data_IF_358467986156
#
_entry.id   IF_358467986156
#
_cell.length_a   1.000
_cell.length_b   1.000
_cell.length_c   1.000
_cell.angle_alpha   90.00
_cell.angle_beta   90.00
_cell.angle_gamma   90.00
#
_symmetry.space_group_name_H-M   'P 1'
#
loop_
_entity.id
_entity.type
_entity.pdbx_description
1 polymer ?
#
# COMPACT_ATOMS: atom_id res chain seq x y z
N UNK A 1 -42.64 -13.02 -75.80
CA UNK A 1 -41.53 -12.41 -75.53
C UNK A 1 -42.34 -11.14 -74.21
N UNK A 2 -42.32 -10.87 -73.24
CA UNK A 2 -43.45 -9.78 -72.93
C UNK A 2 -42.58 -8.90 -72.90
N UNK A 3 -43.29 -7.42 -72.75
CA UNK A 3 -42.91 -5.82 -72.30
C UNK A 3 -43.94 -5.19 -72.77
N UNK A 4 -44.78 -4.69 -72.23
CA UNK A 4 -45.05 -3.05 -71.84
C UNK A 4 -46.04 -2.72 -70.89
N UNK A 5 -45.97 -1.93 -70.08
CA UNK A 5 -46.66 -0.68 -69.55
C UNK A 5 -47.84 -0.53 -69.17
N UNK A 6 -47.72 0.30 -68.08
CA UNK A 6 -48.81 1.08 -67.75
C UNK A 6 -50.57 0.66 -66.79
N UNK A 7 -50.86 1.29 -65.32
CA UNK A 7 -51.60 2.13 -65.09
C UNK A 7 -51.66 2.26 -63.73
N UNK A 8 -50.84 3.54 -62.70
CA UNK A 8 -52.06 4.14 -62.25
C UNK A 8 -52.71 4.01 -61.37
N UNK A 9 -52.46 3.75 -59.73
CA UNK A 9 -52.68 5.01 -58.90
C UNK A 9 -53.94 5.27 -58.31
N UNK A 10 -54.18 5.11 -56.59
CA UNK A 10 -54.66 5.48 -55.82
C UNK A 10 -54.13 5.14 -54.42
N UNK A 11 -53.46 6.05 -53.95
CA UNK A 11 -54.39 7.44 -53.47
C UNK A 11 -54.64 7.62 -51.70
N UNK A 12 -53.26 7.57 -51.06
CA UNK A 12 -53.54 7.83 -49.96
C UNK A 12 -52.88 8.61 -48.78
N UNK A 13 -54.00 8.97 -48.14
CA UNK A 13 -53.49 10.31 -47.21
C UNK A 13 -52.60 11.03 -46.16
N UNK A 14 -51.58 11.48 -46.74
CA UNK A 14 -50.67 12.54 -45.81
C UNK A 14 -50.62 12.94 -44.31
N UNK A 15 -50.02 12.01 -43.55
CA UNK A 15 -50.76 12.36 -42.10
C UNK A 15 -49.74 13.16 -41.47
N UNK A 16 -50.53 14.53 -41.15
CA UNK A 16 -50.04 15.79 -40.38
C UNK A 16 -49.32 15.33 -39.23
N UNK A 17 -47.64 15.18 -39.17
CA UNK A 17 -47.10 15.02 -37.97
C UNK A 17 -46.99 16.45 -37.55
N UNK A 18 -47.47 17.61 -37.40
CA UNK A 18 -46.97 18.06 -37.25
C UNK A 18 -48.17 19.09 -35.85
N UNK A 19 -49.29 18.59 -36.18
CA UNK A 19 -50.44 18.34 -35.21
C UNK A 19 -50.49 17.55 -34.05
N UNK A 20 -49.60 16.52 -33.84
CA UNK A 20 -49.59 15.22 -33.28
C UNK A 20 -48.20 16.15 -32.11
N UNK A 21 -47.30 16.49 -32.42
CA UNK A 21 -46.35 17.77 -32.01
C UNK A 21 -47.04 18.26 -30.75
N UNK A 22 -47.66 19.51 -31.10
CA UNK A 22 -48.23 20.62 -30.41
C UNK A 22 -49.85 19.88 -29.79
N UNK A 23 -50.23 18.70 -29.43
CA UNK A 23 -51.09 18.31 -28.73
C UNK A 23 -50.30 17.49 -27.06
N UNK A 24 -48.52 17.25 -27.80
CA UNK A 24 -48.19 16.75 -26.57
C UNK A 24 -47.39 17.46 -25.67
N UNK A 25 -46.93 18.99 -26.21
CA UNK A 25 -46.16 19.75 -25.84
C UNK A 25 -47.36 20.77 -24.24
N UNK A 26 -48.73 20.63 -24.90
CA UNK A 26 -49.66 20.99 -23.50
C UNK A 26 -50.09 20.30 -22.08
N UNK A 27 -49.42 19.15 -22.91
CA UNK A 27 -49.67 17.96 -21.96
C UNK A 27 -48.37 17.74 -20.47
N UNK A 28 -47.16 18.35 -20.96
CA UNK A 28 -46.04 18.38 -20.14
C UNK A 28 -46.05 19.98 -19.31
N UNK A 29 -47.46 20.93 -19.45
CA UNK A 29 -46.99 22.43 -18.28
C UNK A 29 -47.95 21.92 -17.36
N UNK A 30 -48.71 20.76 -17.18
CA UNK A 30 -49.78 20.94 -16.15
C UNK A 30 -49.22 20.16 -14.39
N UNK A 31 -48.02 19.45 -15.23
CA UNK A 31 -47.70 18.17 -13.48
C UNK A 31 -46.56 19.22 -13.07
N UNK A 32 -45.96 19.85 -13.63
CA UNK A 32 -44.76 20.96 -13.09
C UNK A 32 -45.26 21.98 -12.14
N UNK A 33 -46.11 21.57 -11.84
CA UNK A 33 -47.16 23.66 -11.13
C UNK A 33 -47.23 22.90 -9.66
N UNK A 34 -47.46 21.60 -9.23
CA UNK A 34 -48.25 21.16 -7.71
C UNK A 34 -47.26 21.08 -6.82
N UNK A 35 -46.03 20.71 -6.51
CA UNK A 35 -44.80 20.18 -5.96
C UNK A 35 -43.72 21.35 -4.99
N UNK A 36 -44.15 22.82 -5.01
CA UNK A 36 -43.12 23.79 -4.66
C UNK A 36 -44.10 24.94 -4.02
N UNK A 37 -43.96 24.54 -2.61
CA UNK A 37 -44.40 25.11 -1.28
C UNK A 37 -44.27 24.14 0.38
N UNK A 38 -43.24 24.84 0.72
CA UNK A 38 -42.94 24.22 2.59
C UNK A 38 -43.07 23.01 2.59
N UNK A 39 -41.80 22.19 2.80
CA UNK A 39 -40.79 22.57 3.82
C UNK A 39 -39.51 22.76 3.75
N UNK A 40 -39.26 23.79 4.51
CA UNK A 40 -37.29 24.18 4.91
C UNK A 40 -37.37 23.29 5.95
N UNK A 41 -37.04 22.22 6.11
CA UNK A 41 -36.14 21.61 7.32
C UNK A 41 -34.76 22.31 7.05
N UNK A 42 -34.08 23.11 7.78
CA UNK A 42 -32.46 23.63 8.14
C UNK A 42 -32.60 22.45 9.44
N UNK A 43 -32.28 21.06 8.84
CA UNK A 43 -31.62 20.21 9.30
C UNK A 43 -29.48 20.35 9.90
N UNK A 44 -29.33 21.44 10.51
CA UNK A 44 -28.48 21.97 10.81
C UNK A 44 -28.23 20.96 11.76
N UNK A 45 -28.07 20.08 11.23
CA UNK A 45 -26.75 18.98 11.83
C UNK A 45 -25.34 18.75 11.05
N UNK A 46 -24.09 19.48 11.64
CA UNK A 46 -22.66 19.81 10.88
C UNK A 46 -21.67 18.60 11.45
N UNK A 47 -21.94 17.22 10.60
CA UNK A 47 -20.78 16.48 10.74
C UNK A 47 -20.06 17.75 10.07
N UNK A 48 -18.85 17.58 10.55
CA UNK A 48 -17.97 18.51 10.55
C UNK A 48 -17.02 17.46 9.15
N UNK A 49 -17.51 17.67 8.03
CA UNK A 49 -16.70 17.61 7.46
C UNK A 49 -15.18 18.68 7.21
N UNK A 50 -13.89 17.62 6.88
CA UNK A 50 -12.79 18.55 7.11
C UNK A 50 -13.09 19.71 6.04
N UNK A 51 -14.13 19.16 4.75
CA UNK A 51 -14.16 20.27 3.63
C UNK A 51 -15.03 20.51 3.35
N UNK A 52 -16.05 20.57 4.69
CA UNK A 52 -17.33 21.37 4.71
C UNK A 52 -17.57 23.03 5.37
N UNK A 53 -18.28 23.83 4.93
CA UNK A 53 -18.42 25.28 4.86
C UNK A 53 -17.47 26.13 5.53
N UNK A 54 -15.96 25.73 6.10
CA UNK A 54 -15.66 26.99 6.54
C UNK A 54 -14.02 26.73 6.80
N UNK A 55 -13.60 25.86 6.60
CA UNK A 55 -12.01 25.66 7.34
C UNK A 55 -10.85 24.98 6.19
N UNK A 56 -11.11 24.34 5.89
CA UNK A 56 -10.34 23.48 4.65
C UNK A 56 -10.59 23.02 3.26
N UNK A 57 -11.82 24.13 2.95
CA UNK A 57 -12.89 23.94 1.24
C UNK A 57 -12.12 23.96 0.32
N UNK A 58 -11.22 25.84 0.96
CA UNK A 58 -10.30 26.44 -0.48
C UNK A 58 -9.03 25.48 -0.80
N UNK A 59 -8.10 24.99 0.92
CA UNK A 59 -7.06 23.97 0.27
C UNK A 59 -7.42 22.69 -0.75
N UNK A 60 -8.69 22.14 -0.22
CA UNK A 60 -9.25 21.28 -0.88
C UNK A 60 -9.33 21.49 -2.59
N UNK A 61 -9.90 22.45 -2.65
CA UNK A 61 -10.08 22.90 -4.26
C UNK A 61 -9.30 23.27 -4.70
N UNK A 62 -8.09 23.90 -4.20
CA UNK A 62 -6.73 24.34 -4.96
C UNK A 62 -6.05 22.84 -5.06
N UNK A 63 -6.09 22.45 -4.04
CA UNK A 63 -5.37 20.99 -4.67
C UNK A 63 -5.73 19.65 -5.01
N UNK A 64 -7.15 19.41 -5.00
CA UNK A 64 -8.21 18.40 -5.75
C UNK A 64 -7.93 19.10 -7.40
N UNK A 65 -7.56 19.90 -7.60
CA UNK A 65 -7.82 20.61 -9.25
C UNK A 65 -6.84 20.17 -9.73
N UNK A 66 -5.61 20.27 -8.97
CA UNK A 66 -3.78 19.63 -9.56
C UNK A 66 -3.91 18.17 -10.53
N UNK A 67 -2.94 18.62 -11.47
CA UNK A 67 -2.80 17.45 -12.53
C UNK A 67 -2.66 16.00 -12.03
N UNK A 68 -1.81 16.35 -11.19
CA UNK A 68 -1.87 14.57 -10.45
C UNK A 68 -2.40 14.54 -8.89
N UNK A 69 -3.53 14.85 -8.84
CA UNK A 69 -4.29 14.66 -7.97
C UNK A 69 -4.28 13.26 -7.19
N UNK A 70 -3.82 13.05 -5.67
CA UNK A 70 -3.83 11.93 -4.80
C UNK A 70 -5.03 11.15 -4.28
N UNK A 71 -5.33 10.44 -4.36
CA UNK A 71 -6.63 9.83 -4.03
C UNK A 71 -7.29 9.36 -3.16
N UNK A 72 -6.30 9.90 -1.78
CA UNK A 72 -7.19 9.23 -0.09
C UNK A 72 -7.29 10.94 -0.48
N UNK A 73 -6.67 11.80 -1.09
CA UNK A 73 -7.36 14.10 -0.95
C UNK A 73 -8.68 13.68 -1.93
N UNK A 74 -8.43 13.52 -2.79
CA UNK A 74 -9.55 13.53 -3.58
C UNK A 74 -11.17 13.22 -2.94
N UNK A 75 -10.79 11.69 -2.64
CA UNK A 75 -12.28 10.72 -1.98
C UNK A 75 -12.88 11.34 -0.42
N UNK A 76 -11.74 12.55 0.48
CA UNK A 76 -12.00 13.47 0.99
C UNK A 76 -11.87 12.58 2.62
N UNK A 77 -10.78 11.62 2.08
CA UNK A 77 -10.09 10.48 3.58
C UNK A 77 -9.23 11.09 4.31
N UNK A 78 -9.28 12.76 4.83
CA UNK A 78 -8.70 13.25 5.38
C UNK A 78 -8.19 12.93 6.58
N UNK A 79 -9.00 11.71 7.17
CA UNK A 79 -8.63 11.22 8.48
C UNK A 79 -7.72 10.26 8.74
N UNK A 80 -7.23 9.45 7.84
CA UNK A 80 -6.37 8.31 7.40
C UNK A 80 -5.05 8.46 7.38
N UNK A 81 -4.78 10.30 6.97
CA UNK A 81 -3.20 10.90 6.86
C UNK A 81 -3.51 12.09 8.03
N UNK A 82 -4.26 12.15 8.77
CA UNK A 82 -4.39 13.56 10.01
C UNK A 82 -4.72 13.22 11.27
N UNK A 83 -5.24 11.97 11.66
CA UNK A 83 -6.22 11.73 12.66
C UNK A 83 -5.22 10.58 13.42
N UNK A 84 -5.36 10.32 14.05
CA UNK A 84 -4.96 8.93 15.42
C UNK A 84 -5.89 7.83 15.33
N UNK A 85 -5.33 6.82 15.57
CA UNK A 85 -6.42 5.58 15.16
C UNK A 85 -7.59 5.58 15.58
N UNK A 86 -7.56 6.36 16.88
CA UNK A 86 -8.89 6.34 17.72
C UNK A 86 -9.96 7.34 17.72
N UNK A 87 -9.66 8.03 17.45
CA UNK A 87 -10.13 9.08 16.56
C UNK A 87 -11.78 8.93 16.05
N UNK A 88 -12.50 7.70 15.66
CA UNK A 88 -13.60 7.52 14.67
C UNK A 88 -14.44 6.85 15.90
N UNK A 89 -15.11 7.33 16.97
CA UNK A 89 -16.18 7.02 17.47
C UNK A 89 -17.27 7.80 17.81
N UNK A 90 -17.96 8.51 17.12
CA UNK A 90 -19.42 8.19 17.77
C UNK A 90 -20.57 8.66 16.48
N UNK A 91 -21.53 7.64 16.98
CA UNK A 91 -22.59 7.20 16.66
C UNK A 91 -24.24 7.85 15.58
N UNK A 92 -24.35 7.14 14.47
CA UNK A 92 -26.06 7.11 14.66
C UNK A 92 -26.06 5.58 13.84
N UNK A 93 -27.03 5.02 14.32
CA UNK A 93 -27.59 3.70 13.60
C UNK A 93 -29.00 3.78 12.87
N UNK A 94 -29.31 3.32 12.12
CA UNK A 94 -31.11 2.50 11.48
C UNK A 94 -30.70 3.93 9.80
N UNK A 95 -29.72 3.00 9.08
CA UNK A 95 -30.44 2.54 7.48
C UNK A 95 -29.89 1.45 7.50
N UNK A 96 -30.50 0.07 7.07
CA UNK A 96 -30.51 -1.07 6.43
C UNK A 96 -29.57 -0.73 4.97
N UNK A 97 -28.74 0.15 4.95
CA UNK A 97 -27.97 -0.24 3.97
C UNK A 97 -27.01 -1.90 3.78
N UNK A 98 -26.92 -2.38 2.81
CA UNK A 98 -25.70 -3.78 2.66
C UNK A 98 -24.47 -2.83 2.63
N UNK A 99 -24.14 -3.57 4.18
CA UNK A 99 -22.84 -2.74 4.27
C UNK A 99 -21.89 -3.68 3.39
N UNK A 100 -21.36 -2.71 2.44
CA UNK A 100 -20.01 -3.06 1.46
C UNK A 100 -19.25 -2.80 2.57
N UNK A 101 -19.02 -4.24 2.98
CA UNK A 101 -17.92 -4.06 4.00
C UNK A 101 -16.73 -4.63 2.74
N UNK A 102 -15.57 -3.05 2.34
CA UNK A 102 -14.30 -3.09 1.69
C UNK A 102 -13.82 -4.74 2.36
N UNK A 103 -13.05 -5.10 1.22
CA UNK A 103 -11.61 -6.07 1.43
C UNK A 103 -10.58 -5.35 1.83
N UNK A 104 -9.53 -5.98 3.27
CA UNK A 104 -8.86 -5.54 3.65
C UNK A 104 -7.35 -6.47 2.39
N UNK A 105 -6.93 -5.65 1.44
CA UNK A 105 -5.85 -5.86 0.64
C UNK A 105 -4.57 -5.82 1.07
N UNK A 106 -3.76 -6.98 0.72
CA UNK A 106 -2.37 -7.28 1.03
C UNK A 106 -1.46 -8.03 -0.09
N UNK A 107 -0.42 -6.92 -0.80
CA UNK A 107 -0.28 -7.11 -1.70
C UNK A 107 1.54 -7.50 -1.47
N UNK A 108 1.98 -8.62 -2.20
CA UNK A 108 3.52 -8.78 -1.96
C UNK A 108 4.31 -9.01 -3.73
N UNK A 109 4.36 -7.91 -4.23
CA UNK A 109 4.90 -7.69 -5.34
C UNK A 109 6.27 -8.52 -6.21
N UNK A 110 7.03 -9.31 -5.22
CA UNK A 110 7.64 -10.37 -5.71
C UNK A 110 7.54 -11.46 -5.58
N UNK A 111 8.17 -11.29 -7.17
CA UNK A 111 7.90 -12.96 -7.96
C UNK A 111 8.43 -14.19 -7.30
N UNK A 112 8.15 -14.95 -6.56
CA UNK A 112 8.56 -16.09 -5.39
C UNK A 112 7.69 -17.43 -5.93
N UNK A 113 8.19 -18.25 -5.79
CA UNK A 113 7.86 -19.50 -5.97
C UNK A 113 6.82 -19.94 -4.85
N UNK A 114 7.69 -19.49 -3.65
CA UNK A 114 6.91 -20.08 -2.27
C UNK A 114 6.78 -18.62 -1.37
N UNK A 115 5.34 -18.37 -1.19
CA UNK A 115 4.77 -16.92 -0.47
C UNK A 115 4.10 -17.58 1.36
N UNK A 116 4.67 -16.57 1.93
CA UNK A 116 4.49 -16.85 3.77
C UNK A 116 3.73 -15.47 3.73
N UNK A 117 2.39 -15.27 3.97
CA UNK A 117 1.83 -14.37 4.56
C UNK A 117 1.37 -14.59 5.86
N UNK A 118 1.20 -13.34 7.05
CA UNK A 118 0.57 -13.18 8.01
C UNK A 118 -0.32 -11.89 8.36
N UNK A 119 -1.55 -12.42 8.60
CA UNK A 119 -2.67 -12.04 8.56
C UNK A 119 -2.96 -11.48 10.33
N UNK A 120 -2.12 -10.46 11.10
CA UNK A 120 -2.32 -9.59 12.44
C UNK A 120 -3.35 -9.33 12.73
N UNK A 121 -4.20 -8.89 13.90
CA UNK A 121 -4.96 -8.63 14.40
C UNK A 121 -6.25 -9.11 14.21
N UNK A 122 -6.54 -10.16 13.27
CA UNK A 122 -7.75 -10.94 13.72
C UNK A 122 -8.26 -11.13 15.13
N UNK A 123 -10.03 -11.10 15.24
CA UNK A 123 -10.71 -11.79 15.54
C UNK A 123 -10.19 -13.10 15.70
N UNK A 124 -10.46 -13.85 16.85
CA UNK A 124 -9.95 -15.32 15.71
C UNK A 124 -11.17 -16.43 16.41
N UNK A 125 -12.37 -15.67 16.83
CA UNK A 125 -13.82 -16.42 16.92
C UNK A 125 -14.43 -15.73 16.03
N UNK A 126 -14.41 -14.97 14.80
CA UNK A 126 -14.90 -14.19 13.81
C UNK A 126 -14.50 -15.28 12.49
N UNK A 127 -15.93 -15.17 11.57
CA UNK A 127 -15.39 -15.35 10.21
C UNK A 127 -14.99 -14.88 9.01
N UNK A 128 -13.76 -15.31 8.53
CA UNK A 128 -13.40 -14.64 7.06
C UNK A 128 -13.45 -15.17 5.93
N UNK A 129 -13.72 -14.47 4.94
CA UNK A 129 -13.55 -15.30 3.57
C UNK A 129 -12.27 -14.03 3.21
N UNK A 130 -11.17 -14.89 2.10
CA UNK A 130 -9.96 -14.56 1.90
C UNK A 130 -9.53 -15.10 0.28
N UNK A 131 -9.82 -13.92 -0.38
CA UNK A 131 -9.14 -14.29 -1.91
C UNK A 131 -7.63 -13.99 -2.14
N UNK A 132 -7.45 -15.01 -2.65
CA UNK A 132 -5.74 -14.64 -3.13
C UNK A 132 -5.00 -15.11 -4.43
N UNK A 133 -4.66 -13.57 -4.97
CA UNK A 133 -4.67 -13.91 -6.35
C UNK A 133 -2.77 -13.86 -6.49
N UNK A 134 -2.34 -15.02 -7.46
CA UNK A 134 -1.51 -15.30 -7.83
C UNK A 134 -0.97 -15.06 -9.29
N UNK A 135 -0.15 -14.10 -9.31
CA UNK A 135 -0.01 -13.43 -10.94
C UNK A 135 1.37 -13.98 -11.50
N UNK A 136 1.91 -14.45 -12.34
CA UNK A 136 3.46 -14.49 -13.45
C UNK A 136 4.12 -13.62 -13.91
N UNK A 137 5.02 -13.55 -13.81
CA UNK A 137 5.61 -11.77 -14.89
C UNK A 137 4.78 -11.90 -16.19
N UNK A 138 4.22 -13.05 -16.55
CA UNK A 138 3.42 -12.77 -17.94
C UNK A 138 2.06 -12.29 -17.92
N UNK A 139 1.94 -11.90 -16.94
CA UNK A 139 0.67 -11.28 -16.11
C UNK A 139 -0.70 -12.21 -16.21
N UNK A 140 -0.40 -13.57 -16.24
CA UNK A 140 -1.67 -14.79 -16.73
C UNK A 140 -1.68 -14.49 -14.43
N UNK A 141 -2.93 -14.81 -14.22
CA UNK A 141 -3.59 -14.85 -12.77
C UNK A 141 -4.21 -16.62 -12.34
N UNK A 142 -4.14 -16.62 -11.58
CA UNK A 142 -4.58 -18.01 -10.51
C UNK A 142 -5.01 -17.32 -8.92
N UNK A 143 -6.38 -17.94 -8.97
CA UNK A 143 -7.11 -17.38 -7.59
C UNK A 143 -7.61 -18.29 -6.44
N UNK A 144 -6.73 -18.27 -5.56
CA UNK A 144 -7.37 -19.34 -4.69
C UNK A 144 -8.31 -18.66 -3.43
N UNK A 145 -9.49 -19.20 -3.25
CA UNK A 145 -10.25 -19.08 -1.90
C UNK A 145 -10.44 -19.64 -1.03
N UNK A 146 -10.45 -19.10 0.47
CA UNK A 146 -10.73 -19.64 1.48
C UNK A 146 -12.01 -19.28 2.06
N UNK A 147 -12.68 -19.82 2.04
CA UNK A 147 -14.75 -19.57 3.25
C UNK A 147 -15.08 -19.54 4.19
N UNK A 148 -15.33 -18.63 5.31
CA UNK A 148 -15.65 -18.72 6.44
C UNK A 148 -14.61 -19.51 7.50
N UNK A 149 -13.24 -19.40 7.16
CA UNK A 149 -12.07 -19.07 7.80
C UNK A 149 -12.75 -18.54 9.24
N UNK A 150 -11.89 -19.39 9.97
CA UNK A 150 -12.36 -19.31 11.99
C UNK A 150 -10.77 -19.11 11.92
N UNK A 151 -10.03 -18.15 12.80
CA UNK A 151 -8.43 -18.50 13.12
C UNK A 151 -8.38 -19.43 14.52
N UNK A 152 -9.25 -19.61 15.00
CA UNK A 152 -9.20 -20.27 16.43
C UNK A 152 -9.64 -21.55 16.12
N UNK A 153 -10.29 -22.09 15.17
CA UNK A 153 -10.67 -23.56 14.54
C UNK A 153 -9.79 -23.91 13.50
N UNK A 154 -8.66 -23.57 13.30
CA UNK A 154 -7.65 -23.79 12.51
C UNK A 154 -6.52 -24.09 13.08
N UNK A 155 -5.87 -25.68 12.87
CA UNK A 155 -4.84 -26.54 13.03
C UNK A 155 -3.82 -25.43 13.09
N UNK A 156 -2.96 -25.31 14.17
CA UNK A 156 -1.80 -25.19 14.22
C UNK A 156 -0.70 -25.82 13.64
N UNK A 157 -0.19 -25.53 12.63
CA UNK A 157 0.48 -26.49 11.61
C UNK A 157 1.97 -26.38 12.15
N UNK A 158 2.47 -25.30 12.85
CA UNK A 158 3.75 -25.77 12.89
C UNK A 158 4.04 -25.21 14.86
N UNK A 159 4.17 -26.80 15.67
CA UNK A 159 4.17 -26.45 16.99
C UNK A 159 5.02 -25.68 17.28
N UNK A 160 4.54 -24.44 18.13
CA UNK A 160 6.07 -23.67 18.39
C UNK A 160 7.14 -23.96 18.22
N UNK A 161 7.64 -23.50 17.29
CA UNK A 161 9.15 -23.58 17.30
C UNK A 161 10.11 -22.41 17.83
N UNK A 162 11.07 -23.28 18.49
CA UNK A 162 11.72 -22.72 19.46
C UNK A 162 13.09 -22.70 18.75
N UNK A 163 13.85 -23.18 17.72
CA UNK A 163 14.42 -22.77 17.01
C UNK A 163 14.55 -21.58 16.09
N UNK A 164 15.87 -21.09 16.26
CA UNK A 164 15.90 -19.81 15.39
C UNK A 164 16.40 -20.64 14.13
N UNK A 165 16.02 -19.60 12.74
CA UNK A 165 16.31 -20.09 11.48
C UNK A 165 17.76 -19.81 11.37
N UNK A 166 17.93 -21.35 11.06
CA UNK A 166 19.55 -22.04 10.94
C UNK A 166 19.62 -21.14 9.46
N UNK A 167 20.90 -19.91 9.40
CA UNK A 167 21.30 -19.29 8.75
C UNK A 167 22.85 -19.79 7.18
N UNK A 168 22.58 -20.20 6.27
CA UNK A 168 23.32 -20.28 5.41
C UNK A 168 23.85 -19.57 4.18
N UNK A 169 25.05 -20.09 3.76
CA UNK A 169 25.42 -19.39 2.44
C UNK A 169 25.26 -17.58 2.22
N UNK A 170 25.92 -17.52 3.17
CA UNK A 170 26.12 -15.53 3.11
C UNK A 170 27.44 -15.24 2.07
N UNK A 171 26.49 -14.26 1.32
CA UNK A 171 27.61 -13.83 0.56
C UNK A 171 27.40 -12.39 0.38
N UNK A 172 28.29 -12.12 -0.13
CA UNK A 172 28.48 -9.98 -0.04
C UNK A 172 28.77 -10.48 -2.08
N UNK A 173 28.17 -9.72 -2.60
CA UNK A 173 27.84 -8.96 -4.06
C UNK A 173 29.33 -8.61 -4.36
N UNK A 174 29.48 -8.12 -6.17
CA UNK A 174 30.01 -6.79 -6.24
C UNK A 174 30.01 -5.95 -5.52
N UNK A 175 31.31 -4.90 -5.76
CA UNK A 175 30.39 -3.44 -4.95
C UNK A 175 30.64 -2.56 -6.30
N UNK A 176 29.00 -2.36 -6.59
CA UNK A 176 29.10 -1.34 -7.35
C UNK A 176 28.55 0.14 -7.60
N UNK A 177 29.06 0.68 -8.65
CA UNK A 177 29.00 2.29 -8.36
C UNK A 177 27.52 2.66 -9.02
N UNK A 178 26.76 3.23 -8.51
CA UNK A 178 25.17 3.84 -8.53
C UNK A 178 25.48 5.02 -8.24
N UNK A 179 24.44 5.90 -7.48
CA UNK A 179 24.52 7.21 -6.71
C UNK A 179 25.31 7.21 -5.87
N UNK A 180 25.32 5.91 -4.87
CA UNK A 180 26.26 5.61 -3.73
C UNK A 180 27.29 4.57 -4.25
N UNK A 181 28.01 4.03 -3.49
CA UNK A 181 28.48 2.44 -3.60
C UNK A 181 27.90 1.75 -2.94
N UNK A 182 27.43 0.63 -3.69
CA UNK A 182 26.49 -0.35 -2.98
C UNK A 182 26.53 -1.87 -3.29
N UNK A 183 26.46 -2.31 -2.50
CA UNK A 183 26.23 -4.06 -2.14
C UNK A 183 25.76 -5.07 -2.00
N UNK A 184 25.19 -5.89 -2.75
CA UNK A 184 23.48 -6.77 -2.43
C UNK A 184 24.34 -7.79 -1.53
N UNK A 185 23.79 -8.13 -0.40
CA UNK A 185 24.16 -9.33 0.80
C UNK A 185 22.60 -10.44 0.61
N UNK A 186 23.06 -11.45 0.39
CA UNK A 186 22.30 -12.95 0.18
C UNK A 186 22.56 -13.71 0.82
N UNK A 187 21.98 -14.69 1.10
CA UNK A 187 21.89 -15.78 2.16
C UNK A 187 20.46 -16.73 2.00
N UNK A 188 20.71 -18.05 2.70
CA UNK A 188 19.57 -18.68 2.84
C UNK A 188 19.03 -18.84 4.13
N UNK A 189 17.71 -19.51 4.74
CA UNK A 189 17.77 -19.67 5.42
C UNK A 189 16.57 -21.26 5.77
N UNK A 190 16.90 -22.13 6.24
CA UNK A 190 16.15 -23.80 6.50
C UNK A 190 14.71 -23.48 6.45
N UNK A 191 14.25 -22.06 7.53
CA UNK A 191 12.30 -21.98 7.59
C UNK A 191 12.55 -20.52 7.00
N UNK A 192 11.13 -20.17 7.08
CA UNK A 192 10.66 -18.26 6.41
C UNK A 192 11.16 -17.25 7.62
N UNK A 193 11.57 -16.55 7.25
CA UNK A 193 12.21 -15.29 8.20
C UNK A 193 12.40 -14.26 7.31
N UNK A 194 12.29 -13.10 8.08
CA UNK A 194 12.70 -11.99 7.88
C UNK A 194 14.45 -11.61 7.10
N UNK A 195 14.49 -10.32 6.99
CA UNK A 195 15.49 -10.27 6.11
C UNK A 195 16.15 -8.93 6.69
N UNK A 196 17.76 -8.67 7.29
CA UNK A 196 18.16 -7.94 8.06
C UNK A 196 19.42 -8.04 8.30
N UNK A 197 20.38 -6.75 7.38
CA UNK A 197 22.45 -6.41 7.77
C UNK A 197 22.59 -5.47 8.86
N UNK A 198 23.17 -6.03 9.50
CA UNK A 198 24.27 -5.27 10.30
C UNK A 198 25.82 -5.03 9.88
N UNK A 199 26.47 -3.96 9.73
CA UNK A 199 27.00 -3.60 8.56
C UNK A 199 27.76 -2.56 9.44
N UNK A 200 29.36 -2.34 9.34
CA UNK A 200 30.44 -1.01 9.83
C UNK A 200 31.51 -1.21 9.24
N UNK A 201 32.48 -0.03 9.60
CA UNK A 201 33.86 -0.29 9.11
C UNK A 201 34.53 -1.09 10.34
N UNK A 202 33.99 -1.58 11.57
CA UNK A 202 34.05 -1.66 13.21
C UNK A 202 33.47 -3.20 13.02
N UNK A 203 33.75 -4.24 14.23
CA UNK A 203 32.72 -5.38 14.36
C UNK A 203 31.51 -4.90 15.38
N UNK A 204 31.72 -3.16 15.94
CA UNK A 204 30.62 -3.44 16.46
C UNK A 204 29.53 -2.85 15.52
N UNK A 205 29.25 -2.83 14.40
CA UNK A 205 28.44 -2.63 13.16
C UNK A 205 27.68 -1.06 13.41
N UNK A 206 28.42 -0.61 12.91
CA UNK A 206 27.61 1.00 13.03
C UNK A 206 26.26 1.66 12.51
N UNK A 207 25.97 0.31 11.59
CA UNK A 207 24.94 0.94 10.44
C UNK A 207 23.82 -0.70 10.48
N UNK A 208 22.80 -0.26 10.55
CA UNK A 208 21.39 -1.79 10.18
C UNK A 208 20.59 -1.23 9.31
N UNK A 209 20.51 -2.22 8.47
CA UNK A 209 19.21 -1.82 7.01
C UNK A 209 17.91 -2.14 8.15
N UNK A 210 16.98 -1.48 7.39
CA UNK A 210 15.81 -1.44 7.65
C UNK A 210 15.09 -2.96 7.35
N UNK A 211 14.49 -3.60 8.43
CA UNK A 211 14.37 -5.41 8.30
C UNK A 211 12.70 -4.93 6.89
N UNK A 212 13.03 -6.40 6.18
CA UNK A 212 12.59 -6.42 5.18
C UNK A 212 11.45 -7.36 6.04
N UNK A 213 10.27 -7.41 6.46
CA UNK A 213 9.19 -8.04 6.90
C UNK A 213 8.50 -9.20 6.11
N UNK A 214 8.91 -9.24 4.31
CA UNK A 214 8.67 -10.36 3.76
C UNK A 214 9.64 -11.96 4.29
N UNK A 215 8.28 -12.64 4.47
CA UNK A 215 8.79 -14.18 5.10
C UNK A 215 9.38 -15.22 4.09
N UNK A 216 10.65 -15.11 3.84
CA UNK A 216 11.38 -15.83 2.81
C UNK A 216 12.56 -16.80 3.45
N UNK A 217 13.15 -17.63 2.45
CA UNK A 217 13.83 -18.69 2.35
C UNK A 217 15.42 -18.18 1.93
N UNK A 218 15.02 -17.53 0.56
CA UNK A 218 16.04 -16.73 0.20
C UNK A 218 16.25 -15.26 0.49
N UNK A 219 17.03 -14.48 0.67
CA UNK A 219 17.08 -13.28 0.99
C UNK A 219 18.13 -12.53 0.37
N UNK A 220 17.83 -11.35 0.37
CA UNK A 220 18.81 -10.32 -1.12
C UNK A 220 18.76 -9.12 0.01
N UNK A 221 19.40 -8.35 0.27
CA UNK A 221 19.60 -6.74 0.93
C UNK A 221 20.55 -6.15 0.20
N UNK A 222 20.37 -5.06 -0.21
CA UNK A 222 21.24 -4.48 -0.87
C UNK A 222 21.68 -3.41 0.38
N UNK A 223 22.91 -3.24 0.76
CA UNK A 223 23.66 -2.08 1.59
C UNK A 223 24.07 -1.53 1.07
N UNK A 224 23.79 0.26 1.09
CA UNK A 224 24.29 1.80 0.52
C UNK A 224 25.40 2.17 1.27
N UNK A 225 25.64 3.70 0.38
CA UNK A 225 26.47 4.36 1.69
C UNK A 225 27.68 4.06 1.87
N UNK A 226 28.19 2.94 1.02
CA UNK A 226 29.47 2.68 1.21
C UNK A 226 30.90 3.87 0.76
N UNK A 227 32.06 3.36 1.51
CA UNK A 227 32.85 4.63 1.50
C UNK A 227 34.44 3.58 0.51
N UNK A 228 34.40 4.27 -0.24
CA UNK A 228 36.04 3.54 -1.03
C UNK A 228 36.86 3.28 -0.19
N UNK A 229 37.62 2.00 -0.70
CA UNK A 229 38.76 1.77 -0.22
C UNK A 229 38.87 1.48 1.48
N UNK A 230 38.24 0.64 2.12
CA UNK A 230 37.06 0.00 2.75
C UNK A 230 36.72 -1.18 3.14
N UNK A 231 37.09 -1.69 4.42
CA UNK A 231 36.76 -3.22 4.87
C UNK A 231 35.88 -2.48 5.71
N UNK A 232 34.68 -3.52 5.24
CA UNK A 232 33.53 -3.52 6.00
C UNK A 232 33.37 -4.57 7.05
N UNK A 233 32.95 -5.22 8.39
CA UNK A 233 32.31 -6.10 8.60
C UNK A 233 30.74 -5.96 8.44
N UNK A 234 30.25 -7.10 8.63
CA UNK A 234 28.66 -7.39 8.82
C UNK A 234 28.24 -8.42 9.05
N UNK A 235 26.95 -8.79 9.72
CA UNK A 235 26.45 -9.80 9.67
C UNK A 235 25.07 -10.02 9.40
N UNK A 236 23.90 -11.24 9.14
CA UNK A 236 22.78 -10.91 8.67
C UNK A 236 21.95 -11.42 9.74
N UNK A 237 20.69 -10.99 9.84
CA UNK A 237 19.79 -11.75 10.82
C UNK A 237 18.22 -11.26 10.31
N UNK A 238 18.37 -12.76 10.82
CA UNK A 238 16.64 -13.37 10.15
C UNK A 238 15.31 -13.86 11.93
N UNK A 239 14.46 -13.21 11.56
CA UNK A 239 13.40 -13.71 12.62
C UNK A 239 12.75 -14.36 12.02
N UNK A 240 12.07 -15.29 12.68
CA UNK A 240 11.17 -16.70 11.72
C UNK A 240 9.75 -15.82 12.54
N UNK A 241 8.80 -16.92 11.74
CA UNK A 241 7.31 -16.46 12.35
C UNK A 241 7.09 -15.81 13.75
N UNK A 242 7.60 -17.24 14.78
CA UNK A 242 7.75 -17.02 16.09
C UNK A 242 8.83 -16.21 16.78
N UNK A 243 9.36 -15.02 16.21
CA UNK A 243 10.72 -14.05 16.74
C UNK A 243 11.42 -14.74 17.48
N UNK A 244 11.74 -16.09 16.93
CA UNK A 244 13.15 -16.49 17.01
C UNK A 244 13.90 -16.01 15.93
N UNK A 245 15.75 -15.44 16.71
CA UNK A 245 16.12 -14.79 16.06
C UNK A 245 17.83 -15.88 15.34
N UNK A 246 17.71 -16.19 13.99
CA UNK A 246 18.76 -16.19 13.84
C UNK A 246 19.61 -15.09 13.21
N UNK A 247 21.23 -15.32 13.63
CA UNK A 247 22.52 -14.15 13.26
C UNK A 247 23.40 -14.90 12.83
N UNK A 248 24.12 -14.42 11.99
CA UNK A 248 25.45 -15.27 10.64
C UNK A 248 26.65 -14.96 11.55
N UNK A 249 27.56 -15.80 11.18
CA UNK A 249 29.25 -15.78 11.74
C UNK A 249 29.22 -13.67 11.31
N UNK A 250 30.55 -13.48 11.88
CA UNK A 250 30.69 -11.83 11.25
C UNK A 250 31.62 -12.37 9.90
N UNK A 251 31.53 -11.84 9.00
CA UNK A 251 31.97 -11.59 7.55
C UNK A 251 32.65 -9.96 7.02
N UNK A 252 33.02 -10.33 6.19
CA UNK A 252 33.83 -8.95 5.79
C UNK A 252 33.82 -9.01 4.20
N UNK A 253 33.39 -7.94 3.78
CA UNK A 253 33.66 -7.46 2.34
C UNK A 253 34.82 -6.34 2.41
N UNK A 254 35.71 -5.59 0.90
CA UNK A 254 36.40 -4.64 1.15
C UNK A 254 35.92 -4.00 -0.39
N UNK A 255 35.20 -2.62 -0.60
CA UNK A 255 35.32 -1.50 -1.34
C UNK A 255 36.56 -1.32 -2.25
N UNK A 256 37.51 -1.99 -2.27
CA UNK A 256 38.64 -1.96 -3.10
C UNK A 256 38.59 -2.11 -4.45
N UNK A 257 37.99 -2.76 -4.84
CA UNK A 257 37.68 -2.78 -6.18
C UNK A 257 35.94 -2.54 -6.49
N UNK A 258 35.97 -1.88 -7.19
CA UNK A 258 34.59 -1.38 -8.08
C UNK A 258 34.49 -1.73 -9.34
N UNK A 259 32.57 -1.57 -9.66
CA UNK A 259 32.59 -2.49 -10.62
C UNK A 259 31.70 -1.08 -10.88
N UNK A 260 31.48 -0.78 -12.96
CA UNK A 260 29.96 -0.14 -12.91
C UNK A 260 29.19 -0.99 -12.88
N UNK A 261 27.91 -0.77 -12.97
CA UNK A 261 26.85 -1.56 -13.68
C UNK A 261 26.80 -2.54 -14.91
N UNK A 262 27.64 -1.40 -15.68
CA UNK A 262 27.57 -1.90 -16.85
C UNK A 262 28.47 -3.11 -17.20
N UNK A 263 29.67 -3.53 -15.51
CA UNK A 263 30.42 -4.68 -15.84
C UNK A 263 29.68 -6.37 -15.77
N UNK A 264 28.40 -5.76 -14.92
CA UNK A 264 27.37 -6.98 -14.61
C UNK A 264 26.63 -7.63 -15.40
N UNK A 265 27.32 -8.68 -15.72
CA UNK A 265 26.14 -9.46 -16.75
C UNK A 265 25.33 -9.67 -15.70
N UNK A 266 23.77 -9.29 -15.67
CA UNK A 266 22.93 -9.97 -14.81
C UNK A 266 22.32 -11.31 -15.78
N UNK A 267 23.20 -12.44 -15.02
CA UNK A 267 22.13 -13.61 -15.74
C UNK A 267 20.77 -13.55 -15.47
N UNK A 268 19.90 -13.08 -16.60
CA UNK A 268 18.60 -12.95 -16.60
C UNK A 268 18.78 -14.52 -17.04
N UNK A 269 18.16 -15.11 -16.29
CA UNK A 269 17.35 -16.41 -16.42
C UNK A 269 16.44 -16.12 -16.79
N UNK A 270 16.34 -15.52 -17.97
CA UNK A 270 14.62 -15.95 -18.44
C UNK A 270 14.30 -17.38 -18.83
N UNK A 271 13.93 -18.46 -17.66
CA UNK A 271 13.75 -19.47 -18.00
C UNK A 271 12.56 -19.53 -18.26
N UNK A 272 12.29 -20.13 -19.29
CA UNK A 272 11.12 -19.75 -20.51
C UNK A 272 9.68 -20.70 -19.61
N UNK A 273 9.23 -20.07 -18.77
CA UNK A 273 7.73 -20.17 -17.56
C UNK A 273 6.83 -19.98 -18.96
N UNK A 274 6.62 -21.32 -18.71
CA UNK A 274 5.19 -21.44 -19.66
C UNK A 274 3.82 -20.74 -19.35
N UNK A 275 2.97 -20.06 -19.81
CA UNK A 275 1.96 -19.09 -20.18
C UNK A 275 0.93 -19.81 -18.98
N UNK A 276 1.14 -21.21 -18.75
CA UNK A 276 0.07 -21.79 -17.52
C UNK A 276 0.96 -22.29 -16.34
N UNK A 277 0.40 -21.30 -15.45
CA UNK A 277 1.01 -22.21 -13.45
C UNK A 277 0.30 -22.57 -12.99
N UNK A 278 0.14 -23.41 -12.07
CA UNK A 278 -0.70 -23.97 -11.34
C UNK A 278 -0.06 -24.04 -9.16
N UNK A 279 -1.38 -23.94 -8.60
CA UNK A 279 -0.74 -23.73 -7.34
C UNK A 279 -0.51 -24.90 -6.83
N UNK A 280 1.03 -25.32 -6.33
CA UNK A 280 1.07 -26.39 -5.56
C UNK A 280 0.22 -26.76 -4.55
N UNK A 281 0.55 -25.64 -3.93
CA UNK A 281 0.00 -25.87 -2.38
C UNK A 281 -0.67 -24.36 -1.60
N UNK A 282 -1.15 -24.80 -0.48
CA UNK A 282 -2.22 -23.38 -0.19
C UNK A 282 -3.01 -23.87 0.98
N UNK A 283 -2.02 -23.32 1.92
CA UNK A 283 -2.83 -24.00 3.75
C UNK A 283 -2.67 -22.50 4.52
N UNK A 284 -3.85 -23.00 5.49
CA UNK A 284 -3.93 -21.73 6.29
C UNK A 284 -3.23 -22.24 7.50
N UNK A 285 -2.82 -21.69 7.99
CA UNK A 285 -1.78 -21.79 9.56
C UNK A 285 -2.47 -20.43 10.45
N UNK A 286 -2.23 -20.81 11.83
CA UNK A 286 -2.08 -19.96 13.02
C UNK A 286 -0.94 -19.57 13.48
N UNK A 287 -0.86 -18.71 14.00
CA UNK A 287 0.74 -18.38 14.77
C UNK A 287 0.40 -17.32 16.08
N UNK A 288 -0.22 -18.18 17.65
CA UNK A 288 -0.57 -17.36 18.20
C UNK A 288 -2.16 -16.92 18.03
N UNK A 289 -2.30 -15.61 17.62
CA UNK A 289 -4.00 -14.93 17.33
C UNK A 289 -3.40 -14.66 16.16
N UNK A 290 -2.53 -13.98 15.07
CA UNK A 290 -2.83 -14.77 14.17
C UNK A 290 -2.47 -15.67 12.69
N UNK A 291 -3.25 -15.08 11.39
CA UNK A 291 -3.46 -16.32 10.18
C UNK A 291 -2.30 -16.36 9.55
N UNK A 292 -1.99 -17.73 9.27
CA UNK A 292 -0.92 -17.32 8.55
C UNK A 292 -1.21 -18.15 7.00
N UNK A 293 -0.90 -17.79 6.10
CA UNK A 293 -1.25 -18.31 4.36
C UNK A 293 0.17 -18.75 3.98
N UNK A 294 0.27 -20.12 3.75
CA UNK A 294 1.29 -20.65 2.97
C UNK A 294 0.81 -20.89 1.57
N UNK A 295 1.67 -20.23 0.52
CA UNK A 295 1.27 -21.25 -1.22
C UNK A 295 2.51 -21.24 -1.66
N UNK A 296 2.24 -22.22 -2.82
CA UNK A 296 2.94 -22.46 -3.75
C UNK A 296 3.14 -23.13 -5.13
N UNK A 297 4.09 -22.02 -5.87
CA UNK A 297 3.34 -22.20 -7.19
C UNK A 297 4.22 -22.95 -8.54
N UNK A 298 3.78 -23.41 -9.25
CA UNK A 298 5.06 -24.02 -9.86
C UNK A 298 6.10 -22.91 -10.99
N UNK A 299 5.75 -21.80 -10.72
CA UNK A 299 6.23 -21.12 -11.24
C UNK A 299 6.89 -19.19 -10.51
N UNK A 300 7.72 -18.71 -10.61
CA UNK A 300 7.50 -17.02 -9.38
C UNK A 300 6.27 -15.84 -9.92
N UNK A 301 5.74 -16.19 -8.99
CA UNK A 301 4.47 -15.27 -9.15
C UNK A 301 4.17 -13.87 -8.04
N UNK A 302 3.91 -12.81 -8.12
CA UNK A 302 3.60 -12.24 -6.78
C UNK A 302 1.88 -12.25 -6.59
N UNK A 303 1.81 -11.95 -5.32
CA UNK A 303 0.43 -12.03 -4.23
C UNK A 303 -0.36 -11.20 -4.35
N UNK A 304 -1.32 -11.46 -4.24
CA UNK A 304 -2.84 -10.20 -3.87
C UNK A 304 -3.66 -11.03 -2.36
N UNK A 305 -3.11 -10.44 -1.39
CA UNK A 305 -4.27 -11.44 -0.31
C UNK A 305 -5.62 -10.04 -0.55
N UNK A 306 -6.80 -10.37 -0.52
CA UNK A 306 -8.06 -9.83 -0.11
C UNK A 306 -9.10 -10.46 0.97
N UNK A 307 -9.10 -10.36 2.01
CA UNK A 307 -9.91 -10.45 3.10
C UNK A 307 -11.09 -9.78 3.94
N UNK A 308 -12.30 -10.53 4.36
CA UNK A 308 -13.17 -9.65 4.37
C UNK A 308 -14.00 -10.28 5.90
N UNK A 309 -14.44 -9.80 7.31
CA UNK A 309 -14.92 -10.22 8.42
C UNK A 309 -16.80 -10.37 7.86
N UNK A 310 -16.73 -11.80 7.74
CA UNK A 310 -18.09 -12.21 7.56
C UNK A 310 -19.41 -12.28 8.46
N UNK A 311 -18.82 -12.79 9.65
CA UNK A 311 -19.59 -13.37 10.73
C UNK A 311 -18.97 -12.89 12.13
N UNK A 312 -19.59 -12.50 13.34
CA UNK A 312 -19.95 -12.01 14.64
C UNK A 312 -19.35 -12.79 15.10
N UNK A 313 -18.74 -13.46 15.98
CA UNK A 313 -18.72 -14.34 17.35
C UNK A 313 -19.87 -14.23 18.01
N UNK A 314 -20.57 -15.62 18.25
CA UNK A 314 -21.70 -15.23 18.95
C UNK A 314 -21.40 -15.55 20.63
N UNK A 315 -21.40 -14.40 21.31
CA UNK A 315 -21.26 -13.87 22.72
C UNK A 315 -21.74 -13.00 23.36
N UNK A 316 -22.39 -12.86 24.05
CA UNK A 316 -23.28 -11.59 25.00
C UNK A 316 -23.11 -10.59 25.15
N UNK A 317 -24.00 -10.00 24.51
CA UNK A 317 -23.93 -8.27 24.76
C UNK A 317 -23.49 -7.83 26.15
N UNK A 318 -22.54 -7.17 26.44
CA UNK A 318 -22.33 -6.35 28.05
C UNK A 318 -22.45 -5.01 28.08
N UNK A 319 -23.86 -4.78 28.28
CA UNK A 319 -23.81 -3.45 28.27
C UNK A 319 -22.78 -2.81 29.01
N UNK A 320 -22.73 -1.50 28.85
CA UNK A 320 -21.41 -0.92 29.71
C UNK A 320 -21.70 0.78 29.64
N UNK A 321 -22.55 1.10 30.84
CA UNK A 321 -22.42 2.21 31.64
C UNK A 321 -21.98 3.50 31.20
N UNK A 322 -22.49 4.73 30.53
CA UNK A 322 -21.53 5.85 30.31
C UNK A 322 -21.54 6.97 31.48
N UNK A 323 -20.45 6.95 31.30
CA UNK A 323 -20.46 8.22 32.72
C UNK A 323 -19.52 9.44 31.87
N UNK A 324 -20.37 10.20 31.99
CA UNK A 324 -20.57 11.43 31.34
C UNK A 324 -19.37 12.38 32.29
N UNK A 325 -18.09 12.63 31.64
CA UNK A 325 -17.07 13.92 32.15
C UNK A 325 -17.47 15.15 31.27
N UNK A 326 -17.62 16.27 31.57
CA UNK A 326 -17.70 17.42 31.10
C UNK A 326 -16.77 17.89 31.15
N UNK A 327 -16.10 18.55 30.09
CA UNK A 327 -15.08 20.56 30.03
C UNK A 327 -15.13 20.44 28.83
N UNK A 328 -15.77 22.02 29.34
CA UNK A 328 -15.73 22.86 28.20
C UNK A 328 -14.40 23.69 27.91
N UNK A 329 -13.93 23.82 26.54
CA UNK A 329 -13.48 25.33 25.77
C UNK A 329 -12.23 25.43 25.09
N UNK A 330 -12.78 25.33 24.10
CA UNK A 330 -11.87 26.35 22.66
C UNK A 330 -10.75 25.41 22.05
N UNK A 331 -11.22 25.02 20.87
CA UNK A 331 -10.55 25.04 19.78
C UNK A 331 -9.77 23.53 20.26
N UNK A 332 -9.98 22.62 19.81
CA UNK A 332 -8.99 21.22 19.93
C UNK A 332 -9.26 20.03 19.19
N UNK A 333 -8.37 19.79 17.65
CA UNK A 333 -8.45 18.85 17.03
C UNK A 333 -7.56 17.64 18.36
N UNK A 334 -7.66 17.64 19.38
CA UNK A 334 -7.04 16.55 20.04
C UNK A 334 -6.43 15.43 20.11
N UNK A 335 -6.67 15.37 18.95
CA UNK A 335 -6.20 13.73 18.03
C UNK A 335 -5.84 13.94 16.84
N UNK A 336 -5.14 14.99 16.14
CA UNK A 336 -4.29 14.97 15.37
C UNK A 336 -3.25 14.47 15.59
N UNK A 337 -2.52 14.06 14.48
CA UNK A 337 -1.15 13.20 14.38
C UNK A 337 0.00 13.91 14.59
N UNK A 338 1.44 13.56 15.33
CA UNK A 338 2.01 14.49 15.72
C UNK A 338 2.75 14.60 14.21
N UNK A 339 3.43 15.59 14.00
CA UNK A 339 3.81 16.04 12.07
C UNK A 339 5.01 15.26 11.65
N UNK A 340 5.64 14.19 12.74
CA UNK A 340 6.83 13.22 12.35
C UNK A 340 5.90 12.32 11.81
N UNK A 341 4.47 11.84 12.29
CA UNK A 341 4.08 11.12 11.97
C UNK A 341 3.12 10.79 10.59
N UNK A 342 2.40 12.21 10.04
CA UNK A 342 1.76 12.52 9.23
C UNK A 342 3.68 12.53 7.49
N UNK A 343 4.75 12.82 8.04
CA UNK A 343 5.00 13.52 6.78
C UNK A 343 6.03 12.00 6.09
N UNK A 344 6.19 11.01 7.35
CA UNK A 344 6.14 9.31 6.50
C UNK A 344 5.65 8.17 6.89
N UNK A 345 5.16 8.51 8.31
CA UNK A 345 4.23 6.86 9.36
C UNK A 345 2.99 7.00 8.00
N UNK A 346 2.05 7.75 8.01
CA UNK A 346 0.96 7.73 7.61
C UNK A 346 1.23 7.63 5.84
N UNK A 347 2.11 7.57 5.30
CA UNK A 347 2.46 7.19 4.02
C UNK A 347 2.64 5.84 4.16
N UNK A 348 3.57 5.38 4.71
CA UNK A 348 3.91 3.86 4.99
C UNK A 348 2.60 2.92 5.02
N UNK A 349 1.43 3.31 5.23
CA UNK A 349 0.45 2.71 5.56
C UNK A 349 -0.28 2.23 4.14
N UNK A 350 -0.12 3.13 2.86
CA UNK A 350 -0.36 2.76 1.77
C UNK A 350 0.71 2.41 0.50
N UNK A 351 2.23 3.58 1.13
CA UNK A 351 3.04 3.26 0.14
C UNK A 351 4.11 2.75 0.72
N UNK A 352 3.93 1.40 1.30
CA UNK A 352 5.30 0.98 2.43
C UNK A 352 6.38 0.64 1.67
N UNK A 353 7.31 0.80 2.21
CA UNK A 353 8.92 0.74 1.90
C UNK A 353 9.50 -0.21 1.08
N UNK A 354 8.94 -1.56 0.89
CA UNK A 354 9.07 -2.46 0.42
C UNK A 354 8.45 -2.13 -1.12
N UNK A 355 7.26 -1.24 -1.59
CA UNK A 355 7.17 -0.97 -2.68
C UNK A 355 7.61 0.03 -3.19
N UNK A 356 8.66 1.10 -2.60
CA UNK A 356 8.99 2.22 -3.37
C UNK A 356 10.76 1.96 -3.71
N UNK A 357 11.13 1.13 -3.42
CA UNK A 357 11.91 0.43 -3.37
C UNK A 357 13.36 1.42 -3.06
N UNK A 358 14.99 1.15 -3.69
CA UNK A 358 16.34 1.17 -2.80
C UNK A 358 16.58 3.17 -2.84
N UNK A 359 15.54 3.78 -3.84
CA UNK A 359 15.91 5.18 -4.07
C UNK A 359 15.36 6.53 -3.09
N UNK A 360 14.78 5.51 -2.04
CA UNK A 360 13.77 6.49 -1.67
C UNK A 360 14.04 6.63 0.00
N UNK A 361 15.24 7.38 0.30
CA UNK A 361 15.87 7.40 1.42
C UNK A 361 15.33 8.62 2.44
N UNK A 362 14.14 8.49 3.07
CA UNK A 362 13.01 8.88 4.10
C UNK A 362 13.58 8.48 5.53
N UNK A 363 13.41 9.33 6.74
CA UNK A 363 13.59 9.24 7.77
C UNK A 363 15.34 9.07 8.52
N UNK A 364 16.05 9.61 7.16
CA UNK A 364 17.61 9.81 7.26
C UNK A 364 17.85 11.49 7.89
N UNK A 365 18.81 11.31 8.45
CA UNK A 365 19.27 13.01 8.49
C UNK A 365 20.82 13.11 7.34
N UNK A 366 20.52 14.31 6.79
CA UNK A 366 21.33 14.65 6.06
C UNK A 366 22.66 15.02 6.58
N UNK A 367 24.18 14.09 6.03
CA UNK A 367 25.17 14.23 6.21
C UNK A 367 25.46 15.80 6.07
N UNK A 368 26.35 16.09 6.75
CA UNK A 368 27.20 17.43 6.14
C UNK A 368 28.39 17.91 5.08
N UNK A 369 28.03 16.87 3.96
CA UNK A 369 28.09 16.22 2.89
C UNK A 369 27.08 17.00 2.09
N UNK A 370 25.59 17.15 2.62
CA UNK A 370 24.34 16.93 1.77
C UNK A 370 24.05 18.34 1.83
N UNK A 371 23.51 19.36 1.25
CA UNK A 371 22.76 20.96 0.82
C UNK A 371 21.68 20.27 0.14
N UNK A 372 20.68 20.51 1.31
CA UNK A 372 18.95 20.94 1.28
C UNK A 372 19.29 22.42 0.68
N UNK A 373 18.55 22.10 -0.97
CA UNK A 373 17.74 23.25 -1.20
C UNK A 373 17.08 23.82 0.08
N UNK A 374 16.97 25.21 0.15
CA UNK A 374 16.02 25.87 1.46
C UNK A 374 14.22 25.92 1.00
N UNK A 375 14.33 25.58 -0.03
CA UNK A 375 12.49 25.33 -0.26
C UNK A 375 12.13 24.38 -0.49
N UNK A 376 13.03 22.82 -0.19
CA UNK A 376 12.30 21.96 0.60
C UNK A 376 11.94 21.61 1.64
N UNK A 377 10.78 21.29 2.12
CA UNK A 377 10.66 21.46 3.63
C UNK A 377 11.10 19.56 4.20
N UNK A 378 11.89 20.41 5.05
CA UNK A 378 12.43 19.14 6.49
C UNK A 378 11.47 18.97 7.36
N UNK A 379 11.26 17.78 8.59
CA UNK A 379 10.48 17.37 9.76
C UNK A 379 11.45 17.03 10.65
N UNK A 380 11.76 18.23 11.50
CA UNK A 380 12.84 18.07 12.80
C UNK A 380 14.20 17.55 11.97
N UNK A 381 14.94 18.69 10.94
CA UNK A 381 16.01 18.01 10.29
C UNK A 381 16.47 17.07 9.64
N UNK A 382 15.18 16.11 9.30
CA UNK A 382 15.10 14.90 8.78
C UNK A 382 14.52 14.94 7.54
N UNK A 383 15.45 14.13 6.24
CA UNK A 383 14.32 13.93 4.93
C UNK A 383 13.29 12.71 4.99
N UNK A 384 12.12 13.53 4.92
CA UNK A 384 10.96 12.95 4.35
C UNK A 384 10.09 12.53 3.50
N UNK A 385 8.82 11.53 3.49
CA UNK A 385 8.44 11.55 2.38
C UNK A 385 7.58 12.82 1.31
N UNK A 386 7.18 14.27 2.06
CA UNK A 386 7.03 15.42 2.32
C UNK A 386 7.98 16.31 1.35
N UNK A 387 9.12 15.84 1.85
CA UNK A 387 10.61 16.86 1.38
C UNK A 387 10.59 16.66 -0.18
N UNK A 388 10.68 15.57 -0.55
CA UNK A 388 10.52 14.98 -2.19
C UNK A 388 8.64 15.10 -2.67
N UNK A 389 7.42 14.94 -2.35
CA UNK A 389 6.40 14.61 -2.78
C UNK A 389 5.37 15.38 -2.02
N UNK A 390 4.39 16.31 -2.26
CA UNK A 390 2.80 16.95 -2.60
C UNK A 390 2.05 16.15 -1.90
N UNK A 391 1.55 15.53 -0.83
CA UNK A 391 0.82 14.55 -0.46
C UNK A 391 -0.73 14.85 -0.94
N UNK A 392 -0.95 15.91 -1.04
CA UNK A 392 -2.76 16.30 -1.70
C UNK A 392 -2.19 16.47 -2.64
N UNK A 393 -1.70 16.34 -3.60
CA UNK A 393 -1.63 16.48 -5.19
C UNK A 393 0.02 17.30 -5.83
N UNK A 394 -0.26 17.35 -7.06
CA UNK A 394 0.89 18.34 -7.18
C UNK A 394 0.89 18.04 -9.07
N UNK A 395 1.24 19.43 -9.43
CA UNK A 395 1.50 19.59 -10.99
C UNK A 395 2.23 18.78 -11.60
N UNK A 396 3.27 18.07 -11.11
CA UNK A 396 4.23 17.10 -11.54
C UNK A 396 4.06 15.21 -11.46
N UNK A 397 4.11 14.74 -12.31
CA UNK A 397 4.19 13.06 -11.86
C UNK A 397 4.54 12.66 -10.97
N UNK A 398 3.86 11.57 -9.93
CA UNK A 398 4.09 10.99 -9.20
C UNK A 398 4.45 11.99 -7.83
N UNK A 399 3.50 13.13 -7.78
CA UNK A 399 3.04 14.29 -6.99
C UNK A 399 4.47 14.76 -6.50
N UNK A 400 5.81 14.89 -7.17
CA UNK A 400 6.87 15.31 -7.01
C UNK A 400 6.67 16.82 -7.03
N UNK A 401 7.39 17.60 -5.37
CA UNK A 401 8.02 19.04 -5.33
C UNK A 401 8.74 19.64 -6.28
N UNK A 402 9.45 18.79 -7.15
CA UNK A 402 10.57 19.43 -8.54
C UNK A 402 10.87 17.92 -9.30
N UNK A 403 11.03 18.55 -10.24
CA UNK A 403 11.09 17.71 -11.51
C UNK A 403 12.56 17.05 -10.74
N UNK A 404 11.98 15.20 -10.98
CA UNK A 404 12.74 14.32 -10.35
C UNK A 404 14.01 13.77 -11.92
N UNK A 405 14.71 14.49 -12.01
CA UNK A 405 15.79 14.72 -12.64
C UNK A 405 17.16 14.35 -12.19
N UNK A 406 18.44 13.96 -12.93
CA UNK A 406 19.47 14.34 -12.18
C UNK A 406 19.58 15.20 -11.89
N UNK A 407 19.42 16.54 -12.01
CA UNK A 407 19.84 17.80 -11.05
C UNK A 407 19.18 18.05 -9.82
N UNK A 408 17.64 17.11 -9.54
CA UNK A 408 17.17 17.03 -8.15
C UNK A 408 18.57 16.35 -6.77
N UNK A 409 18.91 15.14 -7.63
CA UNK A 409 19.56 14.13 -7.04
C UNK A 409 20.84 15.10 -6.72
N UNK A 410 21.44 15.98 -7.47
CA UNK A 410 22.43 16.97 -7.65
C UNK A 410 22.29 17.73 -6.02
N UNK A 411 20.87 18.27 -6.37
CA UNK A 411 20.87 19.20 -5.55
C UNK A 411 20.97 18.80 -4.12
N UNK A 412 20.70 17.53 -3.31
CA UNK A 412 21.34 17.56 -2.19
C UNK A 412 22.90 17.08 -2.00
N UNK A 413 23.36 16.47 -2.83
CA UNK A 413 24.98 16.17 -3.12
C UNK A 413 25.87 17.12 -4.12
N UNK A 414 25.36 17.92 -3.48
CA UNK A 414 26.58 19.77 -3.77
C UNK A 414 27.72 19.25 -3.05
N UNK A 415 29.09 19.07 -3.83
CA UNK A 415 30.16 18.70 -3.32
C UNK A 415 30.74 17.52 -3.47
N UNK A 416 30.25 16.14 -4.06
CA UNK A 416 30.95 14.98 -4.68
C UNK A 416 31.47 15.25 -5.50
#
# INVERSE_FOLDING_TARGET
MSRLRKKEMFGLRIFDWNKLIKILAVFGLVVGAVFCSMVFSEDDSTEISCVSESCHLDMYNDDASSPYPHSPFIEKQCGECHLEADATSNSVSDVVSKVVIQPVVITCPDYLVEHTVVIKGLVPEAKFDINVTMQNKLGNKVIKQFNAIVPANEQDVRLNDERAPEISEVKAGPILRGVFLETTITWETDEVSTSAVEFGVSEQYDNITPEDGLLVKHHSVTVYGLEENKNYYFRVKSEDIFGNKGVSEDLEFSTGKVLSESDVELEDTDVGYGSEFNIRKAEIFVVGSDLGLYLEATVPTSLRVEYIKVEEPQGEELEQDWVTGTTDSEDVHDELRERKEWAIDACYRCHPPEELGLSHPVGIEPKDTTTIPEDLPMEDGVITCVTCHKPHGGDMKYFAQKEITKEICISCHLGY
#
